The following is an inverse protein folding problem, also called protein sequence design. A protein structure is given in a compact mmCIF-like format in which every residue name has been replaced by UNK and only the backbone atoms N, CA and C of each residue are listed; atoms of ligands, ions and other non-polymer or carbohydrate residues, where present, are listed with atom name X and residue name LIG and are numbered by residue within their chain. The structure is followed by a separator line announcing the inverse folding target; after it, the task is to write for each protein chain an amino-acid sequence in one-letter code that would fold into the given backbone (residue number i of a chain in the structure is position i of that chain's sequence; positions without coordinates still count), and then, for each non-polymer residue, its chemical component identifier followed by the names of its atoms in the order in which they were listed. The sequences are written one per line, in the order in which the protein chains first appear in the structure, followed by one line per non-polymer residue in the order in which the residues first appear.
data_IF_900574687919
#
_entry.id   IF_900574687919
#
_cell.length_a   1.000
_cell.length_b   1.000
_cell.length_c   1.000
_cell.angle_alpha   90.00
_cell.angle_beta   90.00
_cell.angle_gamma   90.00
#
_symmetry.space_group_name_H-M   'P 1'
#
loop_
_entity.id
_entity.type
_entity.pdbx_description
1 polymer ?
#
# COMPACT_ATOMS: atom_id res chain seq x y z
N UNK A 1 -10.97 -3.27 11.96
CA UNK A 1 -9.93 -3.28 11.12
C UNK A 1 -10.02 -2.43 10.19
N UNK A 2 -8.91 -0.98 10.54
CA UNK A 2 -8.86 0.12 9.54
C UNK A 2 -8.91 -0.67 8.06
N UNK A 3 -8.52 0.62 7.02
CA UNK A 3 -8.74 0.62 5.66
C UNK A 3 -7.87 -0.03 4.92
N UNK A 4 -7.81 -0.66 3.56
CA UNK A 4 -6.82 -1.11 2.87
C UNK A 4 -6.36 -0.44 1.69
N UNK A 5 -5.39 -0.18 1.04
CA UNK A 5 -4.93 0.88 0.06
C UNK A 5 -4.92 0.09 -1.12
N UNK A 6 -5.72 0.04 -2.35
CA UNK A 6 -5.38 -0.51 -3.05
C UNK A 6 -4.08 -0.46 -3.86
N UNK A 7 -2.80 -1.46 -4.29
CA UNK A 7 -1.84 -1.09 -4.75
C UNK A 7 -2.13 -1.68 -6.62
N UNK A 8 -1.83 -0.59 -7.39
CA UNK A 8 -2.03 -1.08 -8.97
C UNK A 8 -1.49 -2.26 -9.11
N UNK A 9 -1.69 -2.84 -10.44
CA UNK A 9 -1.48 -4.39 -10.90
C UNK A 9 0.26 -4.33 -12.02
N UNK A 10 -0.01 -2.45 -12.34
CA UNK A 10 0.95 -2.60 -13.04
C UNK A 10 2.29 -2.39 -12.31
N UNK A 11 2.17 -2.16 -11.48
CA UNK A 11 3.35 -1.81 -10.28
C UNK A 11 3.93 -3.32 -9.18
N UNK A 12 5.26 -3.78 -9.71
CA UNK A 12 5.51 -5.18 -8.96
C UNK A 12 5.35 -5.02 -7.68
N UNK A 13 4.88 -6.10 -7.01
CA UNK A 13 4.97 -5.99 -5.38
C UNK A 13 5.93 -7.88 -5.39
N UNK A 14 7.12 -7.39 -4.49
CA UNK A 14 7.63 -8.63 -4.44
C UNK A 14 7.50 -9.00 -2.74
N UNK A 15 6.51 -10.16 -2.03
CA UNK A 15 6.38 -10.49 -0.65
C UNK A 15 7.30 -11.73 -0.28
N UNK A 16 7.71 -11.48 1.00
CA UNK A 16 8.98 -12.57 1.41
C UNK A 16 8.68 -13.01 2.66
N UNK A 17 8.22 -14.29 3.13
CA UNK A 17 8.32 -14.92 3.93
C UNK A 17 9.26 -14.20 5.07
N UNK A 18 8.97 -13.80 6.46
CA UNK A 18 9.46 -13.34 7.36
C UNK A 18 9.41 -14.64 8.61
N UNK A 19 10.49 -15.25 8.69
CA UNK A 19 10.75 -16.90 9.11
C UNK A 19 10.54 -16.35 10.90
N UNK A 20 9.64 -16.96 11.41
CA UNK A 20 9.07 -17.08 13.05
C UNK A 20 8.33 -15.91 13.19
N UNK A 21 7.50 -15.19 12.63
CA UNK A 21 6.46 -14.34 13.02
C UNK A 21 5.40 -14.22 12.62
N UNK A 22 3.85 -15.31 13.28
CA UNK A 22 2.89 -15.35 12.87
C UNK A 22 2.18 -14.65 14.28
N UNK A 23 0.98 -14.25 13.89
CA UNK A 23 0.32 -13.29 14.87
C UNK A 23 -1.07 -14.40 14.81
N UNK A 24 -1.92 -14.54 15.75
CA UNK A 24 -3.48 -14.91 15.15
C UNK A 24 -4.44 -13.83 14.77
N UNK A 25 -5.17 -14.26 14.37
CA UNK A 25 -6.08 -12.98 14.23
C UNK A 25 -6.90 -12.26 15.02
N UNK A 26 -7.30 -12.71 16.49
CA UNK A 26 -7.62 -11.47 17.12
C UNK A 26 -6.55 -10.70 17.74
N UNK A 27 -5.49 -10.99 17.72
CA UNK A 27 -4.42 -10.43 18.03
C UNK A 27 -4.11 -8.94 16.47
N UNK A 28 -4.05 -9.55 15.43
CA UNK A 28 -4.03 -9.03 14.08
C UNK A 28 -5.28 -7.79 14.33
N UNK A 29 -6.60 -8.15 14.74
CA UNK A 29 -7.44 -7.40 14.29
C UNK A 29 -7.25 -6.14 15.34
N UNK A 30 -7.04 -6.47 16.57
CA UNK A 30 -6.47 -5.80 17.68
C UNK A 30 -5.11 -4.26 17.39
N UNK A 31 -4.78 -4.89 16.70
CA UNK A 31 -2.96 -3.74 16.25
C UNK A 31 -3.34 -3.14 15.06
N UNK A 32 -4.04 -3.93 14.24
CA UNK A 32 -3.83 -3.51 12.35
C UNK A 32 -4.59 -2.23 12.16
N UNK A 33 -3.79 -1.35 12.07
CA UNK A 33 -3.80 -0.21 11.42
C UNK A 33 -4.45 0.37 10.16
N UNK A 34 -5.03 -0.78 9.50
CA UNK A 34 -5.04 -1.06 8.16
C UNK A 34 -3.79 -1.17 7.86
N UNK A 35 -3.78 -1.61 6.06
CA UNK A 35 -2.52 -1.17 5.50
C UNK A 35 -2.37 -1.61 3.51
N UNK A 36 -2.37 -2.35 3.20
CA UNK A 36 -2.55 -2.07 2.08
C UNK A 36 -3.13 -3.32 1.20
N UNK A 37 -3.55 -3.92 0.18
CA UNK A 37 -4.02 -4.68 -1.14
C UNK A 37 -3.56 -4.74 -1.81
N UNK A 38 -2.65 -6.12 -2.46
CA UNK A 38 -1.89 -6.06 -3.79
C UNK A 38 -2.78 -7.83 -4.27
N UNK A 39 -2.27 -7.55 -5.23
CA UNK A 39 -2.51 -8.94 -6.49
C UNK A 39 -1.19 -9.87 -6.25
N UNK A 40 -1.55 -10.81 -6.10
CA UNK A 40 -0.24 -11.74 -5.82
C UNK A 40 -0.59 -13.32 -6.56
N UNK A 41 0.38 -13.80 -7.25
CA UNK A 41 0.23 -14.93 -7.71
C UNK A 41 -0.06 -16.67 -6.58
N UNK A 42 0.57 -16.74 -5.83
CA UNK A 42 0.48 -17.56 -4.70
C UNK A 42 -0.45 -16.76 -3.39
N UNK A 43 -1.27 -18.05 -2.04
CA UNK A 43 -1.76 -18.07 -1.41
C UNK A 43 -1.33 -17.46 -0.52
N UNK A 44 -1.18 -16.77 0.65
CA UNK A 44 -0.81 -16.50 2.25
C UNK A 44 -1.91 -16.90 3.29
N UNK A 45 -1.24 -17.53 4.15
CA UNK A 45 -1.70 -17.73 5.66
C UNK A 45 -2.15 -16.97 6.25
N UNK A 46 -3.45 -16.26 6.83
CA UNK A 46 -3.33 -15.04 7.65
C UNK A 46 -2.67 -15.29 8.63
N UNK A 47 -2.60 -13.64 9.40
CA UNK A 47 -1.32 -13.67 10.44
C UNK A 47 -0.04 -13.75 9.76
N UNK A 48 0.61 -14.42 8.58
CA UNK A 48 1.64 -14.50 8.45
C UNK A 48 2.00 -13.09 8.38
N UNK A 49 3.74 -13.09 9.31
CA UNK A 49 4.12 -11.79 8.84
C UNK A 49 5.11 -11.92 7.29
N UNK A 50 5.05 -10.72 6.94
CA UNK A 50 5.51 -10.90 5.21
C UNK A 50 6.75 -9.59 5.18
N UNK A 51 7.81 -9.24 4.89
CA UNK A 51 8.06 -8.25 4.03
C UNK A 51 7.85 -7.73 2.78
N UNK A 52 7.18 -6.61 2.49
CA UNK A 52 6.50 -6.06 1.26
C UNK A 52 7.79 -5.25 0.94
N UNK A 53 8.03 -5.32 -0.73
CA UNK A 53 9.01 -4.49 -1.33
C UNK A 53 7.75 -3.72 -2.94
N UNK A 54 8.61 -2.85 -2.95
CA UNK A 54 7.84 -2.35 -4.69
C UNK A 54 9.61 -1.74 -5.49
N UNK A 55 10.21 -2.60 -5.86
CA UNK A 55 11.47 -2.16 -6.37
C UNK A 55 11.26 -1.12 -7.44
N UNK A 56 10.50 -1.03 -8.23
CA UNK A 56 10.08 0.03 -9.24
C UNK A 56 10.13 1.13 -8.47
N UNK A 57 9.69 1.42 -7.43
CA UNK A 57 9.02 2.83 -6.79
C UNK A 57 10.17 2.99 -6.48
N UNK A 58 10.83 1.98 -5.21
CA UNK A 58 11.78 2.46 -4.18
C UNK A 58 12.78 1.44 -3.73
N UNK A 59 13.71 0.55 -4.53
CA UNK A 59 14.51 -0.33 -4.21
C UNK A 59 14.52 -0.88 -2.75
N UNK A 60 15.48 0.14 -1.98
CA UNK A 60 15.86 0.26 -0.73
C UNK A 60 14.51 -0.04 0.63
N UNK A 61 13.23 0.37 0.00
CA UNK A 61 11.83 0.61 0.72
C UNK A 61 11.28 -1.11 1.25
N UNK A 62 11.21 -1.15 2.38
CA UNK A 62 10.61 -2.40 3.10
C UNK A 62 9.51 -1.88 3.81
N UNK A 63 8.29 -2.69 4.03
CA UNK A 63 7.52 -2.73 4.41
C UNK A 63 7.16 -3.92 5.44
N UNK A 64 6.91 -3.58 6.64
CA UNK A 64 7.06 -5.09 7.82
C UNK A 64 5.32 -5.31 7.98
N UNK A 65 4.80 -6.34 7.62
CA UNK A 65 3.17 -6.34 7.81
C UNK A 65 2.78 -7.88 7.99
N UNK A 66 1.01 -8.09 8.43
CA UNK A 66 0.45 -9.39 8.56
C UNK A 66 0.10 -9.47 7.94
N UNK A 67 -0.68 -10.75 7.25
CA UNK A 67 -1.54 -11.15 6.03
C UNK A 67 -2.73 -10.67 6.70
N UNK A 68 -3.39 -9.95 6.69
CA UNK A 68 -4.95 -9.49 7.14
C UNK A 68 -6.36 -10.71 6.28
N UNK A 69 -5.85 -10.96 5.55
CA UNK A 69 -6.80 -11.34 4.12
C UNK A 69 -6.17 -11.72 2.98
N UNK A 70 -6.71 -13.12 2.35
CA UNK A 70 -6.27 -13.30 1.03
C UNK A 70 -7.54 -14.13 0.34
N UNK A 71 -7.36 -13.36 -0.53
CA UNK A 71 -9.10 -13.50 -1.32
C UNK A 71 -8.32 -14.40 -2.69
N UNK A 72 -8.87 -15.36 -3.06
CA UNK A 72 -8.98 -16.36 -4.56
C UNK A 72 -9.68 -15.43 -5.23
N UNK A 73 -9.13 -15.15 -6.60
CA UNK A 73 -9.39 -14.14 -7.80
C UNK A 73 -9.26 -15.32 -8.97
N UNK A 74 -9.73 -14.78 -10.43
CA UNK A 74 -9.43 -15.44 -11.44
C UNK A 74 -8.07 -15.79 -11.79
N UNK A 75 -7.07 -15.20 -11.58
CA UNK A 75 -5.89 -15.45 -11.69
C UNK A 75 -5.00 -14.75 -10.18
N UNK A 76 -4.75 -15.76 -9.82
CA UNK A 76 -4.41 -15.49 -8.16
C UNK A 76 -5.06 -15.22 -7.40
N UNK A 77 -4.55 -14.37 -6.28
CA UNK A 77 -4.86 -13.66 -4.97
C UNK A 77 -4.74 -12.39 -4.83
N UNK A 78 -6.10 -11.67 -4.56
CA UNK A 78 -6.00 -10.45 -3.63
C UNK A 78 -5.86 -10.54 -2.37
N UNK A 79 -4.24 -10.22 -1.89
CA UNK A 79 -3.75 -10.06 -0.64
C UNK A 79 -3.77 -8.93 0.22
N UNK A 80 -4.66 -8.57 1.79
CA UNK A 80 -4.46 -7.74 1.99
C UNK A 80 -3.16 -7.95 3.20
N UNK A 81 -2.34 -6.94 3.16
CA UNK A 81 -1.41 -7.02 4.43
C UNK A 81 -1.56 -5.82 5.11
N UNK A 82 -1.53 -6.19 6.30
CA UNK A 82 -2.28 -5.07 7.73
C UNK A 82 -0.62 -4.32 7.84
N UNK A 83 -0.48 -3.30 8.64
CA UNK A 83 0.45 -2.60 9.19
C UNK A 83 0.40 -2.35 10.44
N UNK A 84 0.93 -2.19 11.37
CA UNK A 84 1.08 -2.25 13.15
C UNK A 84 2.11 -1.22 13.59
N UNK A 85 2.19 -0.70 12.46
CA UNK A 85 3.34 0.61 12.93
C UNK A 85 2.87 1.93 12.27
N UNK A 86 2.40 2.98 12.88
CA UNK A 86 1.91 4.31 11.91
C UNK A 86 3.11 4.78 11.06
N UNK A 87 4.52 4.48 10.88
CA UNK A 87 5.53 5.09 10.44
C UNK A 87 5.43 4.05 9.04
N UNK A 88 5.27 2.59 8.91
CA UNK A 88 5.09 1.98 8.05
C UNK A 88 4.00 2.47 7.70
N UNK A 89 2.94 2.39 8.07
CA UNK A 89 1.63 2.47 7.08
C UNK A 89 1.44 4.39 6.60
N UNK A 90 1.58 5.07 6.92
CA UNK A 90 1.71 6.52 6.36
C UNK A 90 3.00 6.02 5.16
N UNK A 91 4.53 5.59 4.82
CA UNK A 91 5.13 5.47 4.56
C UNK A 91 4.63 4.89 3.07
N UNK A 92 3.45 3.44 3.30
CA UNK A 92 2.95 2.60 2.38
C UNK A 92 2.42 3.59 2.00
N UNK A 93 1.41 4.51 2.26
CA UNK A 93 0.22 5.82 1.39
C UNK A 93 0.82 6.30 0.83
N UNK A 94 2.33 6.90 1.28
CA UNK A 94 3.17 7.90 0.30
C UNK A 94 3.92 6.96 -0.97
N UNK A 95 3.88 5.32 -0.99
CA UNK A 95 3.98 5.06 -1.84
C UNK A 95 2.85 5.02 -2.74
N UNK A 96 1.88 4.74 -2.91
CA UNK A 96 0.66 4.78 -3.66
C UNK A 96 0.66 5.90 -3.82
N UNK A 97 1.04 7.28 -3.79
CA UNK A 97 1.07 8.63 -3.89
C UNK A 97 1.91 8.47 -5.33
N UNK A 98 2.73 8.14 -4.66
CA UNK A 98 4.37 8.20 -6.24
C UNK A 98 3.19 7.09 -7.47
N UNK A 99 2.93 6.15 -6.86
CA UNK A 99 1.92 5.37 -8.30
C UNK A 99 1.21 6.16 -8.92
N UNK A 100 0.59 7.11 -7.80
CA UNK A 100 -0.96 7.81 -8.67
C UNK A 100 -0.45 8.72 -9.26
N UNK A 101 0.89 9.39 -9.01
CA UNK A 101 1.47 10.52 -9.78
C UNK A 101 2.25 9.94 -11.15
N UNK A 102 2.94 9.02 -10.80
CA UNK A 102 3.50 7.69 -11.97
C UNK A 102 2.65 7.74 -12.90
N UNK A 103 0.96 7.23 -12.75
CA UNK A 103 0.22 7.06 -13.66
C UNK A 103 -0.42 8.26 -14.07
N UNK A 104 -0.62 9.18 -12.97
CA UNK A 104 -1.14 10.53 -14.10
C UNK A 104 -0.30 10.98 -14.93
N UNK A 105 0.45 10.91 -14.53
CA UNK A 105 1.74 11.91 -15.92
C UNK A 105 1.52 10.88 -17.31
N UNK A 106 1.88 9.59 -16.89
CA UNK A 106 1.62 8.65 -18.10
C UNK A 106 0.08 8.84 -19.14
N UNK A 107 -0.90 9.11 -18.36
CA UNK A 107 -2.05 9.08 -18.97
C UNK A 107 -1.91 10.58 -19.51
N UNK A 108 -1.17 11.95 -19.18
CA UNK A 108 -1.37 12.65 -19.74
C UNK A 108 0.19 12.82 -20.97
N UNK A 109 0.42 11.64 -21.59
CA UNK A 109 1.26 11.48 -22.51
C UNK A 109 2.43 12.19 -22.20
N UNK A 110 3.09 12.64 -20.93
CA UNK A 110 4.41 13.31 -20.47
C UNK A 110 5.40 11.85 -21.03
N UNK A 111 6.31 12.95 -22.10
CA UNK A 111 7.50 11.87 -22.34
C UNK A 111 7.96 11.99 -21.67
N UNK A 112 9.05 11.06 -21.91
CA UNK A 112 10.50 10.85 -20.83
C UNK A 112 11.09 12.43 -20.42
N UNK A 113 10.29 13.36 -20.95
CA UNK A 113 10.49 14.89 -20.82
C UNK A 113 11.01 15.21 -18.98
N UNK A 114 11.76 15.06 -18.61
CA UNK A 114 11.85 15.48 -16.89
C UNK A 114 10.54 17.04 -16.54
N UNK A 115 10.75 17.44 -17.37
CA UNK A 115 10.00 19.08 -16.86
C UNK A 115 8.79 18.32 -17.00
N UNK A 116 8.33 18.20 -18.25
CA UNK A 116 6.98 17.95 -18.28
C UNK A 116 6.47 17.28 -17.35
N UNK A 117 7.24 15.96 -16.68
CA UNK A 117 6.63 15.40 -15.66
C UNK A 117 7.09 16.20 -14.70
N UNK A 118 7.63 16.66 -14.41
CA UNK A 118 7.74 18.19 -12.85
C UNK A 118 6.31 18.28 -12.63
N UNK A 119 6.43 19.17 -13.89
CA UNK A 119 5.15 19.77 -13.88
C UNK A 119 3.74 19.67 -13.77
N UNK A 120 3.44 18.18 -14.38
CA UNK A 120 2.60 17.35 -14.27
C UNK A 120 2.00 16.90 -12.83
N UNK A 121 3.60 16.33 -12.24
CA UNK A 121 3.14 15.76 -10.83
C UNK A 121 3.20 17.40 -9.80
N UNK A 122 3.57 18.23 -10.46
CA UNK A 122 3.47 19.75 -9.34
C UNK A 122 1.59 19.73 -8.89
N UNK A 123 1.41 19.74 -10.70
CA UNK A 123 -0.55 20.18 -10.72
C UNK A 123 -1.41 18.61 -9.94
N UNK A 124 -0.63 17.60 -9.96
CA UNK A 124 -0.79 16.53 -9.03
C UNK A 124 -1.26 16.86 -7.28
N UNK A 125 0.26 16.89 -7.11
CA UNK A 125 0.27 17.11 -5.93
C UNK A 125 -0.56 18.82 -5.31
N UNK A 126 -0.78 19.85 -5.95
CA UNK A 126 -1.69 21.05 -5.52
C UNK A 126 -2.87 20.67 -5.82
N UNK A 127 -3.61 19.94 -6.46
CA UNK A 127 -5.31 19.41 -6.58
C UNK A 127 -5.14 18.41 -5.26
N UNK A 128 -4.07 17.40 -5.06
CA UNK A 128 -4.63 16.52 -4.10
C UNK A 128 -3.85 16.26 -2.73
N UNK A 129 -2.71 17.53 -2.50
CA UNK A 129 -1.89 16.89 -1.59
C UNK A 129 -2.97 17.06 -0.07
N UNK A 130 -3.97 18.15 -0.05
CA UNK A 130 -4.77 18.11 1.47
C UNK A 130 -5.31 16.72 1.73
N UNK A 131 -5.56 15.71 0.69
CA UNK A 131 -6.14 14.62 1.16
C UNK A 131 -5.37 13.40 2.02
N UNK A 132 -3.75 13.89 1.50
CA UNK A 132 -2.64 13.15 2.27
C UNK A 132 -1.96 13.65 3.15
N UNK A 133 -2.53 14.77 3.97
CA UNK A 133 -1.56 15.38 4.94
C UNK A 133 -2.37 13.99 6.21
N UNK A 134 -0.74 13.92 7.07
CA UNK A 134 -0.82 13.23 8.40
C UNK A 134 -2.20 13.32 9.19
N UNK A 135 -2.53 14.58 9.32
CA UNK A 135 -4.11 14.75 9.91
C UNK A 135 -4.92 13.88 9.53
N UNK A 136 -5.51 14.43 7.83
CA UNK A 136 -6.81 13.79 6.92
C UNK A 136 -6.30 11.91 6.75
N UNK A 137 -4.80 11.77 7.02
CA UNK A 137 -4.77 10.21 7.15
C UNK A 137 -4.78 9.46 8.21
N UNK A 138 -4.77 10.42 9.24
CA UNK A 138 -4.67 9.53 10.46
C UNK A 138 -6.28 9.85 10.71
N UNK A 139 -7.22 10.87 10.62
CA UNK A 139 -8.39 10.73 10.59
C UNK A 139 -9.51 9.63 9.75
N UNK A 140 -8.48 9.48 8.27
CA UNK A 140 -9.38 8.47 7.98
C UNK A 140 -9.26 7.14 8.17
N UNK A 141 -8.33 6.73 9.25
CA UNK A 141 -8.01 5.27 9.55
C UNK A 141 -7.85 5.00 10.99
N UNK A 142 -7.74 6.44 11.89
CA UNK A 142 -8.36 6.00 13.14
C UNK A 142 -10.29 5.81 13.28
N UNK A 143 -10.94 6.50 12.67
CA UNK A 143 -12.36 6.15 12.79
C UNK A 143 -12.15 4.42 12.05
N UNK A 144 -13.16 3.91 13.21
CA UNK A 144 -13.69 2.29 12.76
C UNK A 144 -14.63 2.67 11.58
N UNK A 145 -13.95 1.61 10.63
CA UNK A 145 -15.22 1.24 10.00
C UNK A 145 -16.44 0.68 10.71
N UNK A 146 -17.68 1.66 10.82
CA UNK A 146 -18.72 1.39 11.27
C UNK A 146 -19.48 -0.16 10.31
N UNK A 147 -19.60 -1.22 10.74
CA UNK A 147 -20.48 -1.98 9.78
C UNK A 147 -21.85 -1.85 9.13
#
# INVERSE_FOLDING_TARGET
MGRFIPHPDDVPVELTLLKHECISRQRLHTISLGGMACNYHRAWRHGTALEVRMPTLNPDMRYLGYVAWCLRRKRGYLVGIAFVDEQMLFSARMSEQVCQIERYCRLHDAREDLQEIQALALEWVQEHADEFSHDTVHKAFAQPVLD
#
